data_IF_591880915611
#
_entry.id   IF_591880915611
#
_cell.length_a   1.000
_cell.length_b   1.000
_cell.length_c   1.000
_cell.angle_alpha   90.00
_cell.angle_beta   90.00
_cell.angle_gamma   90.00
#
_symmetry.space_group_name_H-M   'P 1'
#
loop_
_entity.id
_entity.type
_entity.pdbx_description
1 polymer ?
#
# COMPACT_ATOMS: atom_id res chain seq x y z
N UNK A 1 7.77 -7.34 7.16
CA UNK A 1 7.73 -7.96 5.95
C UNK A 1 8.48 -7.50 5.04
N UNK A 2 9.08 -7.20 4.05
CA UNK A 2 9.98 -6.70 2.94
C UNK A 2 8.38 -6.14 1.86
N UNK A 3 9.16 -5.13 1.03
CA UNK A 3 8.17 -4.51 0.04
C UNK A 3 7.99 -5.12 -0.82
N UNK A 4 8.91 -6.35 -1.80
CA UNK A 4 8.67 -7.08 -2.26
C UNK A 4 8.16 -7.86 -2.43
N UNK A 5 7.60 -8.72 -0.59
CA UNK A 5 6.79 -9.71 -0.35
C UNK A 5 5.09 -9.00 -0.28
N UNK A 6 5.01 -8.24 -0.07
CA UNK A 6 3.87 -6.90 0.11
C UNK A 6 3.47 -7.24 -1.41
N UNK A 7 4.10 -6.64 -2.29
CA UNK A 7 3.82 -6.45 -3.69
C UNK A 7 3.82 -7.70 -4.39
N UNK A 8 4.53 -8.75 -3.80
CA UNK A 8 3.79 -10.19 -4.63
C UNK A 8 2.81 -10.71 -3.88
N UNK A 9 1.79 -10.22 -2.77
CA UNK A 9 0.71 -10.59 -2.49
C UNK A 9 0.16 -9.88 -2.74
N UNK A 10 0.11 -8.43 -2.91
CA UNK A 10 -0.76 -7.81 -4.02
C UNK A 10 -1.18 -8.59 -5.76
N UNK A 11 -0.27 -8.80 -6.21
CA UNK A 11 -0.30 -9.17 -7.30
C UNK A 11 -1.00 -10.19 -7.51
N UNK A 12 -0.57 -11.23 -6.23
CA UNK A 12 -1.35 -12.67 -6.53
C UNK A 12 -3.02 -12.31 -5.88
N UNK A 13 -3.15 -11.20 -5.19
CA UNK A 13 -4.41 -10.49 -4.50
C UNK A 13 -5.72 -10.56 -5.96
N UNK A 14 -4.54 -9.33 -6.72
CA UNK A 14 -4.77 -9.04 -8.06
C UNK A 14 -5.74 -10.06 -9.05
N UNK A 15 -4.55 -11.28 -9.24
CA UNK A 15 -5.14 -12.19 -10.43
C UNK A 15 -6.23 -13.04 -9.63
N UNK A 16 -6.35 -13.51 -8.68
CA UNK A 16 -7.59 -14.13 -7.44
C UNK A 16 -8.75 -13.08 -8.21
N UNK A 17 -8.76 -11.52 -8.22
CA UNK A 17 -9.66 -10.44 -8.51
C UNK A 17 -10.01 -10.61 -9.41
N UNK A 18 -9.30 -11.22 -10.83
CA UNK A 18 -9.75 -11.29 -12.04
C UNK A 18 -10.00 -12.38 -12.41
N UNK A 19 -9.83 -13.60 -12.02
CA UNK A 19 -9.94 -14.68 -12.12
C UNK A 19 -11.39 -14.57 -11.69
N UNK A 20 -12.51 -14.12 -10.12
CA UNK A 20 -13.41 -13.60 -10.39
C UNK A 20 -14.18 -13.20 -11.21
N UNK A 21 -13.94 -11.92 -11.20
CA UNK A 21 -14.41 -11.31 -12.32
C UNK A 21 -14.43 -11.95 -13.87
N UNK A 22 -13.72 -12.99 -14.00
CA UNK A 22 -14.14 -13.08 -15.76
C UNK A 22 -15.41 -14.14 -15.57
N UNK A 23 -15.46 -14.70 -14.51
CA UNK A 23 -16.61 -15.81 -14.27
C UNK A 23 -17.81 -14.97 -13.92
N UNK A 24 -17.76 -13.68 -13.95
CA UNK A 24 -19.08 -13.09 -13.75
C UNK A 24 -19.98 -12.70 -15.14
N UNK A 25 -21.04 -12.93 -14.84
CA UNK A 25 -22.36 -13.29 -15.98
C UNK A 25 -22.97 -11.94 -15.92
N UNK A 26 -22.87 -11.42 -15.00
CA UNK A 26 -23.61 -9.82 -14.83
C UNK A 26 -22.68 -8.79 -14.57
N UNK A 27 -22.99 -7.76 -14.62
CA UNK A 27 -21.89 -6.13 -14.85
C UNK A 27 -21.41 -5.87 -13.32
N UNK A 28 -20.43 -6.10 -12.98
CA UNK A 28 -19.72 -6.08 -12.14
C UNK A 28 -18.69 -4.97 -11.52
N UNK A 29 -18.73 -4.04 -13.04
CA UNK A 29 -17.60 -2.98 -12.98
C UNK A 29 -17.51 -2.01 -11.25
N UNK A 30 -18.34 -1.90 -10.89
CA UNK A 30 -18.51 -0.91 -9.33
C UNK A 30 -17.61 -2.19 -8.57
N UNK A 31 -17.74 -3.17 -8.38
CA UNK A 31 -17.18 -4.37 -6.99
C UNK A 31 -16.16 -3.99 -8.15
N UNK A 32 -15.79 -4.49 -9.40
CA UNK A 32 -14.24 -4.98 -9.01
C UNK A 32 -13.75 -3.60 -9.16
N UNK A 33 -14.01 -2.23 -9.16
CA UNK A 33 -13.06 -0.94 -8.92
C UNK A 33 -12.83 -0.93 -7.02
N UNK A 34 -13.85 -1.64 -6.41
CA UNK A 34 -14.24 -1.59 -4.84
C UNK A 34 -13.06 -1.90 -4.49
N UNK A 35 -12.77 -3.52 -4.91
CA UNK A 35 -12.00 -4.45 -4.84
C UNK A 35 -10.53 -4.46 -5.28
N UNK A 36 -10.38 -3.77 -6.41
CA UNK A 36 -8.89 -3.55 -7.00
C UNK A 36 -8.63 -2.29 -6.01
N UNK A 37 -9.15 -1.38 -5.43
CA UNK A 37 -8.65 0.01 -4.81
C UNK A 37 -8.53 -0.34 -3.94
N UNK A 38 -9.23 -1.48 -2.98
CA UNK A 38 -8.88 -2.10 -1.89
C UNK A 38 -7.83 -3.11 -1.67
N UNK A 39 -7.01 -3.50 -2.59
CA UNK A 39 -5.82 -4.03 -2.92
C UNK A 39 -4.58 -2.85 -2.80
N UNK A 40 -5.52 -1.87 -3.98
CA UNK A 40 -3.80 -1.04 -3.63
C UNK A 40 -3.72 -0.42 -2.35
N UNK A 41 -4.56 -0.39 -1.69
CA UNK A 41 -4.98 0.97 -0.45
C UNK A 41 -4.02 -0.17 0.93
N UNK A 42 -4.31 -1.51 0.84
CA UNK A 42 -3.99 -2.56 1.45
C UNK A 42 -1.93 -2.48 1.00
N UNK A 43 -1.44 -2.79 -0.38
CA UNK A 43 -0.51 -2.49 -0.69
C UNK A 43 0.90 -1.13 0.08
N UNK A 44 -0.46 -0.14 -0.20
CA UNK A 44 0.10 1.54 0.13
C UNK A 44 0.19 1.50 1.67
N UNK A 45 -0.68 0.88 2.34
CA UNK A 45 -0.55 0.85 3.70
C UNK A 45 0.23 0.06 4.77
N UNK A 46 1.25 -0.72 3.77
CA UNK A 46 2.47 -2.05 4.08
C UNK A 46 3.59 -1.63 3.44
N UNK A 47 3.95 -0.02 2.53
CA UNK A 47 5.01 0.79 2.26
C UNK A 47 4.97 1.44 3.93
N UNK A 48 6.21 0.88 4.22
CA UNK A 48 6.74 1.20 5.96
C UNK A 48 7.42 2.95 5.87
N UNK A 49 7.22 4.11 6.06
CA UNK A 49 7.85 5.11 5.68
C UNK A 49 9.08 4.91 6.43
N UNK A 50 9.90 4.69 5.49
CA UNK A 50 11.95 4.68 6.33
C UNK A 50 11.66 6.23 6.49
N UNK A 51 11.66 6.77 7.68
CA UNK A 51 12.33 7.59 8.03
C UNK A 51 14.04 8.34 8.05
N UNK A 52 14.54 8.67 7.18
CA UNK A 52 15.88 8.77 6.91
C UNK A 52 16.60 9.90 7.68
N UNK A 53 16.09 10.55 8.27
CA UNK A 53 16.25 11.29 9.82
C UNK A 53 15.16 11.39 11.11
N UNK A 54 15.99 11.21 12.15
CA UNK A 54 14.96 11.81 13.22
C UNK A 54 15.67 12.70 14.01
N UNK A 55 14.37 13.10 14.35
CA UNK A 55 14.76 14.29 15.78
C UNK A 55 15.80 14.25 16.13
N UNK A 56 16.88 14.59 16.46
CA UNK A 56 18.23 14.36 17.37
C UNK A 56 17.46 15.71 18.62
N UNK A 57 17.19 15.21 19.15
CA UNK A 57 16.28 16.15 20.65
C UNK A 57 18.14 16.21 21.37
N UNK A 58 19.08 17.55 21.54
CA UNK A 58 19.67 17.90 22.53
C UNK A 58 18.25 18.58 23.92
N UNK A 59 19.04 19.58 24.60
CA UNK A 59 18.09 19.55 25.74
C UNK A 59 17.15 21.05 25.58
N UNK A 60 16.86 20.89 24.09
CA UNK A 60 15.50 22.01 23.65
C UNK A 60 14.68 21.56 22.84
N UNK A 61 13.41 21.87 22.87
CA UNK A 61 12.51 21.69 21.66
C UNK A 61 13.00 21.20 20.40
N UNK A 62 12.95 20.42 19.64
CA UNK A 62 13.18 19.90 18.53
C UNK A 62 12.14 20.41 17.68
N UNK A 63 12.23 21.50 16.53
CA UNK A 63 11.36 22.16 15.28
C UNK A 63 12.05 21.30 14.29
N UNK A 64 11.81 20.80 13.87
CA UNK A 64 12.06 19.88 12.06
C UNK A 64 11.51 20.10 11.27
N UNK A 65 11.91 20.08 10.04
CA UNK A 65 10.56 19.73 8.66
C UNK A 65 11.06 18.41 8.37
N UNK A 66 9.62 17.18 8.11
CA UNK A 66 10.22 16.38 8.00
C UNK A 66 9.97 15.93 6.47
N UNK A 67 11.52 15.02 6.22
CA UNK A 67 11.40 14.69 4.49
C UNK A 67 12.03 12.92 4.86
N UNK A 68 10.77 12.72 4.05
CA UNK A 68 10.39 10.82 3.83
C UNK A 68 10.73 10.58 2.72
N UNK A 69 11.14 9.53 2.14
CA UNK A 69 10.48 9.21 1.00
C UNK A 69 9.97 7.73 1.33
N UNK A 70 9.00 7.39 0.60
CA UNK A 70 8.16 5.83 -0.25
C UNK A 70 9.01 4.86 -0.40
N UNK A 71 9.39 3.97 0.09
CA UNK A 71 10.39 2.64 0.08
C UNK A 71 9.53 1.51 -0.34
#
# INVERSE_FOLDING_TARGET
MSLDTAKQEAINDFIALMDDMLTREQDSRQEYAERFISILIKLIKKAEIKYNNGLTAGSNPVTGTFNGELK
#
